data_IF_662828370518
#
_entry.id   IF_662828370518
#
_cell.length_a   1.000
_cell.length_b   1.000
_cell.length_c   1.000
_cell.angle_alpha   90.00
_cell.angle_beta   90.00
_cell.angle_gamma   90.00
#
_symmetry.space_group_name_H-M   'P 1'
#
loop_
_entity.id
_entity.type
_entity.pdbx_description
1 polymer ?
#
# COMPACT_ATOMS: atom_id res chain seq x y z
N UNK A 1 16.52 -14.44 -18.16
CA UNK A 1 14.80 -15.44 -17.70
C UNK A 1 13.86 -14.01 -17.01
N UNK A 2 14.62 -13.50 -16.36
CA UNK A 2 13.29 -12.83 -15.33
C UNK A 2 12.36 -11.71 -16.74
N UNK A 3 12.71 -11.21 -17.64
CA UNK A 3 11.71 -10.40 -18.07
C UNK A 3 10.52 -11.20 -19.07
N UNK A 4 11.22 -12.55 -18.61
CA UNK A 4 9.59 -13.70 -19.48
C UNK A 4 8.92 -13.59 -18.57
N UNK A 5 9.34 -13.73 -17.69
CA UNK A 5 8.06 -13.94 -16.52
C UNK A 5 7.43 -12.49 -15.85
N UNK A 6 8.33 -11.86 -15.70
CA UNK A 6 7.41 -10.27 -15.46
C UNK A 6 6.44 -10.16 -17.07
N UNK A 7 7.00 -10.36 -17.98
CA UNK A 7 6.02 -10.36 -19.51
C UNK A 7 4.62 -11.48 -18.93
N UNK A 8 4.90 -12.56 -18.29
CA UNK A 8 3.39 -13.30 -18.37
C UNK A 8 2.68 -12.51 -17.10
N UNK A 9 3.35 -11.98 -16.06
CA UNK A 9 2.64 -11.84 -14.73
C UNK A 9 2.30 -10.20 -14.66
N UNK A 10 2.59 -9.67 -15.75
CA UNK A 10 1.97 -8.38 -15.97
C UNK A 10 0.45 -8.84 -16.93
N UNK A 11 0.45 -9.37 -17.93
CA UNK A 11 -0.67 -9.79 -18.20
C UNK A 11 -1.41 -10.67 -17.71
N UNK A 12 -1.26 -11.41 -16.90
CA UNK A 12 -2.48 -12.32 -15.45
C UNK A 12 -2.77 -10.85 -14.89
N UNK A 13 -1.86 -10.35 -14.11
CA UNK A 13 -2.26 -8.95 -13.37
C UNK A 13 -3.00 -7.91 -13.78
N UNK A 14 -2.50 -7.76 -15.40
CA UNK A 14 -3.31 -6.46 -15.80
C UNK A 14 -4.88 -7.38 -16.07
N UNK A 15 -5.17 -8.95 -16.72
CA UNK A 15 -6.65 -9.09 -16.53
C UNK A 15 -7.30 -9.16 -15.16
N UNK A 16 -6.94 -9.19 -14.31
CA UNK A 16 -6.89 -9.60 -13.14
C UNK A 16 -7.77 -8.08 -12.47
N UNK A 17 -6.58 -7.26 -12.78
CA UNK A 17 -6.87 -5.47 -12.17
C UNK A 17 -7.69 -4.75 -13.37
N UNK A 18 -8.23 -5.44 -14.49
CA UNK A 18 -8.91 -4.45 -15.30
C UNK A 18 -10.34 -4.42 -14.89
N UNK A 19 -10.83 -4.94 -14.34
CA UNK A 19 -12.58 -4.28 -13.71
C UNK A 19 -12.19 -3.24 -13.10
N UNK A 20 -11.15 -3.55 -12.44
CA UNK A 20 -10.90 -1.92 -10.86
C UNK A 20 -10.24 -0.57 -11.86
N UNK A 21 -9.70 -0.97 -12.97
CA UNK A 21 -9.64 0.51 -13.70
C UNK A 21 -10.76 1.09 -14.41
N UNK A 22 -11.50 0.09 -14.94
CA UNK A 22 -12.63 0.41 -15.58
C UNK A 22 -13.52 1.34 -14.67
N UNK A 23 -13.98 0.69 -13.50
CA UNK A 23 -14.71 1.47 -12.06
C UNK A 23 -13.54 3.01 -12.04
N UNK A 24 -12.33 2.85 -11.87
CA UNK A 24 -11.77 3.98 -11.60
C UNK A 24 -12.13 5.09 -13.07
N UNK A 25 -12.94 4.91 -14.14
CA UNK A 25 -12.94 5.34 -14.95
C UNK A 25 -11.95 6.03 -15.83
N UNK A 26 -11.19 5.01 -15.94
CA UNK A 26 -9.82 4.83 -17.38
C UNK A 26 -10.59 4.64 -18.62
N UNK A 27 -10.40 5.40 -19.66
CA UNK A 27 -10.94 4.91 -21.06
C UNK A 27 -10.77 3.80 -21.37
N UNK A 28 -11.63 2.80 -22.16
CA UNK A 28 -11.05 1.50 -22.50
C UNK A 28 -10.39 1.45 -23.56
N UNK A 29 -9.30 2.16 -24.80
CA UNK A 29 -8.27 2.13 -24.82
C UNK A 29 -7.06 2.35 -23.93
N UNK A 30 -6.80 2.57 -23.03
CA UNK A 30 -5.88 2.88 -22.32
C UNK A 30 -6.25 1.62 -21.20
N UNK A 31 -7.36 1.37 -20.86
CA UNK A 31 -7.68 0.55 -19.61
C UNK A 31 -6.66 -0.71 -19.48
N UNK A 32 -6.23 -1.44 -20.19
CA UNK A 32 -5.36 -2.57 -20.42
C UNK A 32 -3.96 -2.73 -20.16
N UNK A 33 -3.45 -1.40 -20.29
CA UNK A 33 -2.22 -0.57 -20.28
C UNK A 33 -2.09 -0.22 -19.02
N UNK A 34 -2.94 0.34 -18.51
CA UNK A 34 -3.38 1.17 -16.83
C UNK A 34 -3.11 -0.21 -15.95
N UNK A 35 -4.31 -1.16 -16.42
CA UNK A 35 -4.38 -2.45 -15.62
C UNK A 35 -3.36 -3.19 -14.78
N UNK A 36 -2.22 -3.08 -16.22
CA UNK A 36 -0.54 -4.17 -15.78
C UNK A 36 -0.28 -3.22 -14.74
N UNK A 37 0.19 -1.87 -15.05
CA UNK A 37 0.83 -0.50 -14.73
C UNK A 37 0.57 -1.22 -12.74
N UNK A 38 -1.30 -1.11 -12.61
CA UNK A 38 -1.44 -1.09 -11.29
C UNK A 38 -1.76 -2.27 -10.90
N UNK A 39 -1.26 -3.60 -11.18
CA UNK A 39 -1.28 -4.87 -11.08
C UNK A 39 -0.09 -4.65 -10.58
N UNK A 40 0.95 -4.37 -11.52
CA UNK A 40 2.81 -4.66 -11.16
C UNK A 40 3.35 -3.76 -10.12
N UNK A 41 2.20 -2.82 -9.17
CA UNK A 41 2.69 -1.91 -8.13
C UNK A 41 2.57 -2.98 -6.97
N UNK A 42 1.47 -3.71 -6.96
CA UNK A 42 0.98 -4.65 -6.20
C UNK A 42 1.65 -5.39 -5.18
N UNK A 43 2.56 -6.07 -6.06
CA UNK A 43 3.90 -7.28 -5.60
C UNK A 43 5.56 -6.33 -6.12
N UNK A 44 5.38 -5.44 -6.76
CA UNK A 44 7.02 -5.08 -7.26
C UNK A 44 6.98 -3.96 -5.86
N UNK A 45 6.94 -2.71 -6.37
CA UNK A 45 6.77 -1.16 -5.59
C UNK A 45 6.22 -0.35 -6.45
N UNK A 46 6.41 0.52 -5.90
CA UNK A 46 5.34 2.13 -6.61
C UNK A 46 6.65 2.65 -8.02
N UNK A 47 7.47 2.98 -7.52
CA UNK A 47 8.95 3.21 -7.65
C UNK A 47 9.23 2.61 -9.32
N UNK A 48 8.76 1.58 -9.73
CA UNK A 48 8.93 0.80 -10.41
C UNK A 48 8.29 0.85 -11.34
N UNK A 49 6.98 0.91 -10.90
CA UNK A 49 5.41 1.59 -11.64
C UNK A 49 5.35 2.24 -12.21
N UNK A 50 5.93 3.58 -11.43
CA UNK A 50 6.03 4.66 -11.80
C UNK A 50 7.43 5.18 -13.72
N UNK A 51 8.31 4.19 -13.40
CA UNK A 51 9.10 4.05 -14.57
C UNK A 51 8.86 2.98 -15.84
N UNK A 52 7.40 2.60 -15.80
CA UNK A 52 6.84 2.01 -16.52
C UNK A 52 6.15 3.07 -17.12
N UNK A 53 5.36 3.88 -16.19
CA UNK A 53 4.16 4.67 -16.70
C UNK A 53 5.16 6.34 -17.66
N UNK A 54 6.31 6.44 -16.83
CA UNK A 54 6.79 7.10 -17.87
C UNK A 54 7.12 6.48 -19.06
N UNK A 55 7.44 5.38 -19.63
CA UNK A 55 7.50 4.51 -20.73
C UNK A 55 6.76 4.45 -21.47
N UNK A 56 5.39 4.25 -21.28
CA UNK A 56 4.32 4.28 -21.53
C UNK A 56 4.01 5.76 -21.90
N UNK A 57 4.11 7.09 -21.78
CA UNK A 57 3.99 8.43 -21.91
C UNK A 57 4.71 8.74 -22.87
N UNK A 58 5.76 8.26 -23.06
CA UNK A 58 7.11 8.42 -23.93
C UNK A 58 6.54 7.93 -25.06
N UNK A 59 6.12 6.38 -25.19
CA UNK A 59 5.98 5.67 -26.63
C UNK A 59 4.40 5.89 -26.84
N UNK A 60 3.80 7.08 -26.61
CA UNK A 60 2.34 7.27 -26.78
C UNK A 60 1.20 5.95 -26.75
N UNK A 61 1.51 5.11 -25.94
CA UNK A 61 1.02 4.37 -25.57
C UNK A 61 -0.66 4.01 -24.53
N UNK A 62 -0.41 5.63 -24.24
CA UNK A 62 -1.71 6.41 -23.65
C UNK A 62 -1.76 7.72 -24.50
N UNK A 63 -3.44 7.11 -24.86
CA UNK A 63 -3.71 7.68 -26.13
C UNK A 63 -4.24 9.23 -25.05
N UNK A 64 -5.07 9.36 -24.07
CA UNK A 64 -6.18 9.96 -23.41
C UNK A 64 -4.62 10.77 -22.33
N UNK A 65 -4.69 12.11 -22.43
CA UNK A 65 -3.82 12.51 -21.26
C UNK A 65 -4.25 12.75 -19.56
N UNK A 66 -6.12 12.40 -19.72
CA UNK A 66 -6.51 12.03 -18.13
C UNK A 66 -6.00 10.54 -17.65
N UNK A 67 -5.92 9.93 -18.88
CA UNK A 67 -5.50 8.26 -18.26
C UNK A 67 -4.08 8.41 -17.48
N UNK A 68 -3.24 9.02 -17.64
CA UNK A 68 -1.61 9.61 -17.18
C UNK A 68 -1.96 10.18 -15.73
N UNK A 69 -2.86 10.99 -15.78
CA UNK A 69 -3.40 11.34 -14.48
C UNK A 69 -4.32 10.80 -13.94
N UNK A 70 -4.94 10.14 -13.72
CA UNK A 70 -5.21 8.87 -13.05
C UNK A 70 -4.82 8.48 -13.01
N UNK A 71 -4.22 7.21 -13.71
CA UNK A 71 -2.84 6.60 -13.25
C UNK A 71 -1.66 6.68 -12.09
N UNK A 72 -1.52 7.89 -12.32
CA UNK A 72 -0.28 8.81 -11.70
C UNK A 72 -1.04 8.77 -9.98
N UNK A 73 -2.39 9.22 -10.16
CA UNK A 73 -3.23 9.17 -9.13
C UNK A 73 -3.27 7.67 -8.38
N UNK A 74 -3.69 6.72 -8.72
CA UNK A 74 -3.63 5.58 -8.83
C UNK A 74 -2.69 4.77 -7.87
N UNK A 75 -1.53 5.23 -8.88
CA UNK A 75 0.27 4.90 -8.38
C UNK A 75 0.40 5.56 -6.96
N UNK A 76 -0.09 6.98 -6.32
CA UNK A 76 0.27 7.59 -5.57
C UNK A 76 -0.14 6.98 -3.96
N UNK A 77 0.03 5.91 -3.62
CA UNK A 77 0.18 5.10 -2.49
C UNK A 77 1.09 3.84 -2.32
N UNK A 78 1.40 3.57 -0.90
CA UNK A 78 2.44 2.74 -0.13
C UNK A 78 1.58 1.21 -0.17
N UNK A 79 0.59 1.18 -1.36
CA UNK A 79 -0.28 -0.12 -1.04
C UNK A 79 -0.06 -0.90 -1.59
N UNK A 80 1.10 -1.66 -1.20
CA UNK A 80 1.96 -2.90 -1.56
C UNK A 80 1.94 -3.99 -0.69
N UNK A 81 2.71 -5.29 -0.43
CA UNK A 81 2.38 -6.10 0.47
C UNK A 81 3.52 -6.07 1.30
N UNK A 82 5.00 -5.45 0.83
CA UNK A 82 5.78 -4.81 1.83
C UNK A 82 5.46 -3.94 2.61
N UNK A 83 4.63 -3.08 2.39
CA UNK A 83 4.62 -2.18 3.03
C UNK A 83 3.17 -2.17 4.14
N UNK A 84 2.33 -3.49 4.11
CA UNK A 84 1.19 -3.80 4.65
C UNK A 84 2.49 -4.91 6.06
N UNK A 85 3.46 -5.64 5.79
CA UNK A 85 4.25 -6.40 6.68
C UNK A 85 4.66 -5.26 7.18
N UNK A 86 5.23 -4.25 6.73
CA UNK A 86 5.72 -3.32 7.80
C UNK A 86 4.68 -2.47 8.95
N UNK A 87 3.52 -2.19 8.70
CA UNK A 87 2.85 -1.60 9.29
C UNK A 87 2.14 -2.69 10.38
N UNK A 88 2.06 -4.37 10.10
CA UNK A 88 2.00 -5.33 10.89
C UNK A 88 3.04 -5.45 11.50
N UNK A 89 4.47 -5.27 11.22
CA UNK A 89 6.07 -5.11 12.05
C UNK A 89 5.85 -4.19 13.43
N UNK A 90 5.52 -2.73 12.55
CA UNK A 90 5.12 -1.92 13.51
C UNK A 90 4.42 -1.85 14.54
N UNK A 91 3.13 -2.70 14.27
CA UNK A 91 2.08 -2.82 15.63
C UNK A 91 2.51 -3.70 16.64
N UNK A 92 2.72 -4.87 16.07
CA UNK A 92 3.72 -6.33 17.02
C UNK A 92 4.66 -5.31 17.80
N UNK A 93 5.33 -4.44 17.60
CA UNK A 93 6.52 -4.19 18.14
C UNK A 93 6.23 -3.01 18.91
N UNK A 94 5.17 -2.16 19.08
CA UNK A 94 4.18 -1.52 19.82
C UNK A 94 3.86 -2.04 21.34
N UNK A 95 3.05 -3.57 20.76
CA UNK A 95 2.37 -3.88 21.87
C UNK A 95 3.32 -4.92 22.42
N UNK A 96 4.24 -5.27 22.26
CA UNK A 96 5.65 -5.95 22.63
C UNK A 96 6.12 -5.33 23.75
N UNK A 97 6.47 -3.55 23.59
CA UNK A 97 6.89 -2.36 24.16
C UNK A 97 6.30 -2.03 25.37
N UNK A 98 4.68 -2.36 25.08
CA UNK A 98 3.75 -2.16 26.43
C UNK A 98 3.73 -3.31 27.14
N UNK A 99 3.70 -4.66 26.58
CA UNK A 99 4.21 -5.71 27.95
C UNK A 99 5.20 -5.68 28.61
N UNK A 100 6.13 -5.20 28.27
CA UNK A 100 7.54 -4.96 29.00
C UNK A 100 7.14 -3.63 30.15
N UNK A 101 6.91 -2.64 29.36
CA UNK A 101 6.27 -1.69 30.24
C UNK A 101 4.94 -2.20 31.49
N UNK A 102 4.76 -2.89 31.41
CA UNK A 102 3.27 -3.67 32.47
C UNK A 102 3.80 -4.26 33.62
N UNK A 103 5.12 -5.30 33.11
CA UNK A 103 5.79 -6.06 33.61
C UNK A 103 6.79 -5.28 34.61
N UNK A 104 7.17 -4.08 34.57
CA UNK A 104 7.82 -3.33 35.63
C UNK A 104 7.12 -2.98 36.40
N UNK A 105 5.77 -2.65 36.55
CA UNK A 105 4.93 -2.00 37.42
C UNK A 105 4.45 -3.14 38.32
N UNK A 106 4.64 -4.56 37.72
CA UNK A 106 3.72 -5.73 38.38
C UNK A 106 4.17 -6.65 39.29
N UNK A 107 4.18 -6.32 40.73
CA UNK A 107 4.10 -7.08 42.09
C UNK A 107 3.03 -6.26 43.23
N UNK A 108 2.59 -5.58 42.98
CA UNK A 108 1.81 -4.73 43.73
C UNK A 108 -0.11 -4.46 43.56
N UNK A 109 -0.34 -5.20 42.76
CA UNK A 109 -1.69 -4.59 41.65
C UNK A 109 -2.64 -5.67 41.20
N UNK A 110 -3.58 -6.44 42.02
CA UNK A 110 -4.83 -7.64 41.35
C UNK A 110 -4.90 -6.88 39.64
N UNK A 111 -4.98 -7.43 38.79
CA UNK A 111 -5.35 -7.16 37.56
C UNK A 111 -6.68 -6.11 37.57
N UNK A 112 -6.82 -5.08 37.09
CA UNK A 112 -7.76 -4.39 36.56
C UNK A 112 -6.79 -3.25 35.20
N UNK A 113 -7.06 -4.37 34.14
CA UNK A 113 -6.20 -3.79 33.03
C UNK A 113 -7.11 -3.19 32.25
N UNK A 114 -8.63 -2.56 32.43
CA UNK A 114 -9.57 -2.28 31.23
C UNK A 114 -9.49 -0.48 32.14
N UNK A 115 -9.61 -0.38 32.99
CA UNK A 115 -9.95 1.48 33.64
C UNK A 115 -9.13 1.93 33.46
N UNK A 116 -7.52 1.40 33.98
CA UNK A 116 -6.50 2.34 33.73
C UNK A 116 -5.68 2.99 32.82
N UNK A 117 -5.83 2.13 31.33
CA UNK A 117 -5.54 2.41 29.88
C UNK A 117 -6.33 3.73 29.27
N UNK A 118 -7.25 3.87 30.28
CA UNK A 118 -7.90 5.54 29.51
C UNK A 118 -7.35 6.62 30.33
N UNK A 119 -6.52 6.44 31.28
CA UNK A 119 -5.99 7.64 32.00
C UNK A 119 -4.61 8.26 31.58
N UNK A 120 -3.69 7.36 30.84
CA UNK A 120 -2.83 7.49 29.90
C UNK A 120 -2.42 7.62 28.75
N UNK A 121 -4.10 7.05 27.96
CA UNK A 121 -3.90 7.69 26.58
C UNK A 121 -3.96 9.41 26.46
N UNK A 122 -4.89 10.05 27.27
CA UNK A 122 -4.83 11.54 27.11
C UNK A 122 -3.13 12.39 26.99
N UNK A 123 -2.09 11.88 27.69
CA UNK A 123 -0.86 13.11 27.57
C UNK A 123 0.21 12.01 26.48
N UNK A 124 -0.09 11.07 25.58
CA UNK A 124 0.65 10.35 25.51
C UNK A 124 -0.57 10.46 23.66
N UNK A 125 -1.63 11.32 23.59
CA UNK A 125 -2.14 11.54 22.13
C UNK A 125 -1.72 13.03 21.53
N UNK A 126 -1.16 13.86 22.18
CA UNK A 126 -0.52 15.10 21.73
C UNK A 126 0.29 15.76 20.64
N UNK A 127 1.47 14.50 20.40
CA UNK A 127 2.67 15.00 19.79
C UNK A 127 2.44 14.41 18.39
N UNK A 128 1.52 13.72 18.10
CA UNK A 128 0.85 13.00 16.56
C UNK A 128 -0.36 14.03 16.30
N UNK A 129 -0.49 15.24 15.78
CA UNK A 129 -0.24 15.96 15.25
C UNK A 129 -0.04 17.48 14.65
#
# INVERSE_FOLDING_TARGET
>A
MALILTGRLRGFMGYLFYPLTLIIGVPLEDAYTVSKIIGERTIVTEVVSYNDLAYAMEHGLLQHSRSSIVTAYALCGFAHIASMAIFVGGVAALRTFQKKRYSRYGAKSPCRSYTCMSHDRMYCGSILF
#
